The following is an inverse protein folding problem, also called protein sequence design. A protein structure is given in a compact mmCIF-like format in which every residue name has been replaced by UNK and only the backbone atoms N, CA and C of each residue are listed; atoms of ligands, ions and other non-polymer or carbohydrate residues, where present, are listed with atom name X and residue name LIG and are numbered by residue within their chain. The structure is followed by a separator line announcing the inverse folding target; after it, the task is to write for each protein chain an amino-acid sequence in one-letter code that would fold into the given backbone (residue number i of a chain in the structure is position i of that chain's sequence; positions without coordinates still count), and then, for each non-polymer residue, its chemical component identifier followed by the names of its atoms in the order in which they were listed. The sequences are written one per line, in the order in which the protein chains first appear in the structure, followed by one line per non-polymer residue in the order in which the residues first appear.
data_IF_065329404079
#
_entry.id   IF_065329404079
#
_cell.length_a   1.000
_cell.length_b   1.000
_cell.length_c   1.000
_cell.angle_alpha   90.00
_cell.angle_beta   90.00
_cell.angle_gamma   90.00
#
_symmetry.space_group_name_H-M   'P 1'
#
loop_
_entity.id
_entity.type
_entity.pdbx_description
1 polymer ?
#
# COMPACT_ATOMS: atom_id res chain seq x y z
N UNK A 1 -42.45 -12.09 7.84
CA UNK A 1 -41.59 -11.06 8.56
C UNK A 1 -40.77 -11.19 9.82
N UNK A 2 -41.50 -12.25 10.80
CA UNK A 2 -40.91 -12.62 11.91
C UNK A 2 -39.25 -13.40 11.73
N UNK A 3 -39.76 -14.17 10.53
CA UNK A 3 -38.72 -14.98 10.10
C UNK A 3 -37.50 -14.83 9.64
N UNK A 4 -37.70 -13.56 9.05
CA UNK A 4 -37.02 -12.85 7.80
C UNK A 4 -36.03 -11.63 8.70
N UNK A 5 -36.68 -11.53 9.63
CA UNK A 5 -35.57 -11.17 11.17
C UNK A 5 -35.35 -11.68 11.92
N UNK A 6 -34.99 -13.12 12.42
CA UNK A 6 -34.65 -14.25 12.88
C UNK A 6 -33.53 -14.24 11.86
N UNK A 7 -33.63 -14.47 10.73
CA UNK A 7 -32.39 -14.91 9.69
C UNK A 7 -31.51 -13.63 9.81
N UNK A 8 -32.06 -12.66 9.74
CA UNK A 8 -30.87 -11.29 9.95
C UNK A 8 -30.35 -11.40 10.99
N UNK A 9 -31.23 -11.76 12.18
CA UNK A 9 -30.45 -11.42 13.37
C UNK A 9 -29.32 -12.76 13.64
N UNK A 10 -29.49 -13.89 13.12
CA UNK A 10 -28.62 -15.11 13.21
C UNK A 10 -27.16 -15.19 12.21
N UNK A 11 -27.59 -14.40 11.00
CA UNK A 11 -26.32 -14.27 10.14
C UNK A 11 -25.20 -12.93 10.79
N UNK A 12 -25.72 -12.20 11.36
CA UNK A 12 -24.70 -11.02 11.86
C UNK A 12 -23.35 -11.55 12.78
N UNK A 13 -22.52 -11.18 12.37
CA UNK A 13 -20.83 -11.61 13.48
C UNK A 13 -21.05 -11.38 14.80
N UNK A 14 -21.62 -10.50 15.25
CA UNK A 14 -21.69 -9.94 16.49
C UNK A 14 -22.69 -10.59 17.38
N UNK A 15 -23.73 -11.19 16.50
CA UNK A 15 -24.62 -11.76 17.18
C UNK A 15 -24.48 -13.75 17.82
N UNK A 16 -23.78 -14.05 16.57
CA UNK A 16 -23.53 -15.42 16.57
C UNK A 16 -22.64 -15.46 17.89
N UNK A 17 -21.84 -15.02 18.06
CA UNK A 17 -20.57 -15.54 19.12
C UNK A 17 -20.88 -14.88 20.23
N UNK A 18 -22.24 -13.69 20.23
CA UNK A 18 -22.62 -12.84 21.87
C UNK A 18 -21.22 -12.16 21.61
N UNK A 19 -20.67 -11.28 20.78
CA UNK A 19 -19.90 -10.33 21.12
C UNK A 19 -20.12 -8.78 21.27
N UNK A 20 -21.68 -8.60 22.09
CA UNK A 20 -22.17 -7.88 22.02
C UNK A 20 -21.96 -7.08 23.69
N UNK A 21 -22.72 -6.43 24.11
CA UNK A 21 -22.15 -5.83 25.17
C UNK A 21 -21.13 -5.90 26.09
N UNK A 22 -20.77 -6.33 27.14
CA UNK A 22 -19.38 -6.38 27.55
C UNK A 22 -18.18 -7.38 26.74
N UNK A 23 -18.37 -8.02 25.81
CA UNK A 23 -17.81 -8.92 25.02
C UNK A 23 -17.24 -7.89 23.81
N UNK A 24 -18.04 -7.10 23.71
CA UNK A 24 -17.53 -6.10 22.26
C UNK A 24 -16.19 -5.96 21.92
N UNK A 25 -15.10 -5.71 22.90
CA UNK A 25 -13.58 -5.71 22.72
C UNK A 25 -13.25 -6.88 22.02
N UNK A 26 -13.91 -8.27 21.86
CA UNK A 26 -13.27 -9.19 21.90
C UNK A 26 -13.45 -8.90 19.87
N UNK A 27 -14.56 -8.30 19.32
CA UNK A 27 -14.82 -8.07 18.17
C UNK A 27 -13.33 -7.26 17.63
N UNK A 28 -13.06 -6.01 18.35
CA UNK A 28 -12.11 -5.13 18.25
C UNK A 28 -10.93 -5.87 18.26
N UNK A 29 -10.47 -7.02 19.37
CA UNK A 29 -9.47 -7.63 19.37
C UNK A 29 -8.44 -8.50 18.14
N UNK A 30 -9.65 -9.16 17.44
CA UNK A 30 -9.72 -9.99 16.24
C UNK A 30 -9.10 -9.19 15.27
N UNK A 31 -9.66 -7.69 15.02
CA UNK A 31 -9.17 -7.35 14.13
C UNK A 31 -7.80 -6.43 14.48
N UNK A 32 -7.72 -6.49 15.61
CA UNK A 32 -6.07 -5.63 15.71
C UNK A 32 -5.45 -6.57 15.96
N UNK A 33 -5.68 -7.78 16.43
CA UNK A 33 -4.83 -9.14 15.76
C UNK A 33 -4.42 -9.24 14.50
N UNK A 34 -5.33 -9.72 13.75
CA UNK A 34 -5.03 -9.49 12.50
C UNK A 34 -4.31 -8.11 11.51
N UNK A 35 -4.37 -7.30 12.13
CA UNK A 35 -3.66 -5.95 12.27
C UNK A 35 -2.12 -5.99 12.10
N UNK A 36 -1.84 -6.82 13.69
CA UNK A 36 -0.68 -7.19 13.69
C UNK A 36 0.06 -8.26 13.31
N UNK A 37 -0.56 -9.20 12.91
CA UNK A 37 -0.12 -10.24 12.18
C UNK A 37 0.26 -9.48 11.01
N UNK A 38 -0.59 -9.25 10.14
CA UNK A 38 -0.11 -8.87 8.59
C UNK A 38 1.66 -8.10 8.51
N UNK A 39 2.16 -7.46 9.84
CA UNK A 39 3.73 -6.90 9.46
C UNK A 39 4.35 -8.12 9.15
N UNK A 40 4.28 -9.36 10.00
CA UNK A 40 4.98 -10.63 10.02
C UNK A 40 4.56 -11.29 8.87
N UNK A 41 3.55 -11.14 8.42
CA UNK A 41 3.57 -12.14 6.70
C UNK A 41 4.52 -10.96 5.75
N UNK A 42 3.86 -10.00 5.68
CA UNK A 42 4.58 -9.08 4.72
C UNK A 42 6.31 -9.19 4.95
N UNK A 43 6.70 -8.97 5.63
CA UNK A 43 8.40 -9.13 6.28
C UNK A 43 8.44 -10.57 5.55
N UNK A 44 7.55 -11.81 5.97
CA UNK A 44 8.69 -12.85 5.86
C UNK A 44 8.19 -12.91 4.08
N UNK A 45 7.44 -12.44 3.63
CA UNK A 45 6.80 -12.46 1.77
C UNK A 45 7.34 -12.12 1.62
N UNK A 46 7.51 -10.69 1.52
CA UNK A 46 8.37 -9.60 0.40
C UNK A 46 10.19 -10.17 0.70
N UNK A 47 10.75 -10.47 2.19
CA UNK A 47 11.51 -10.88 1.85
C UNK A 47 12.37 -12.22 0.96
N UNK A 48 10.71 -13.36 0.80
CA UNK A 48 11.21 -14.63 0.35
C UNK A 48 10.59 -14.25 -1.10
N UNK A 49 10.00 -13.27 -1.94
CA UNK A 49 9.88 -12.83 -3.01
C UNK A 49 11.31 -12.03 -3.60
N UNK A 50 12.04 -11.54 -2.92
CA UNK A 50 13.14 -10.93 -3.70
C UNK A 50 13.85 -12.18 -3.66
N UNK A 51 13.96 -13.44 -2.77
CA UNK A 51 14.75 -14.75 -2.92
C UNK A 51 14.62 -15.42 -4.30
N UNK A 52 12.91 -16.20 -3.92
CA UNK A 52 12.17 -17.18 -4.73
C UNK A 52 11.98 -16.57 -6.04
N UNK A 53 11.30 -15.39 -5.83
CA UNK A 53 11.00 -14.53 -7.26
C UNK A 53 9.31 -13.88 -6.88
N UNK A 54 9.16 -12.88 -7.68
CA UNK A 54 7.84 -12.16 -7.05
C UNK A 54 6.24 -12.94 -8.04
N UNK A 55 6.25 -13.73 -8.65
CA UNK A 55 5.51 -14.83 -9.18
C UNK A 55 4.94 -15.91 -8.28
N UNK A 56 5.78 -16.66 -7.86
CA UNK A 56 5.63 -17.96 -6.94
C UNK A 56 5.40 -17.54 -5.53
N UNK A 57 5.65 -16.21 -5.09
CA UNK A 57 5.55 -16.12 -3.72
C UNK A 57 3.75 -15.41 -3.80
N UNK A 58 3.66 -14.52 -4.78
CA UNK A 58 2.42 -14.24 -5.16
C UNK A 58 1.39 -14.78 -5.30
N UNK A 59 1.26 -15.89 -6.11
CA UNK A 59 0.31 -17.25 -5.81
C UNK A 59 0.26 -18.15 -4.90
N UNK A 60 1.25 -18.47 -4.18
CA UNK A 60 1.26 -18.64 -2.49
C UNK A 60 0.47 -18.33 -2.08
N UNK A 61 0.73 -16.48 -2.12
CA UNK A 61 -0.29 -15.86 -0.85
C UNK A 61 -1.53 -16.22 -1.07
N UNK A 62 -1.94 -15.61 -2.52
CA UNK A 62 -3.16 -15.94 -2.98
C UNK A 62 -3.94 -16.89 -2.36
N UNK A 63 -3.03 -18.11 -2.45
CA UNK A 63 -3.36 -19.97 -2.15
C UNK A 63 -3.99 -20.25 -0.49
N UNK A 64 -3.03 -19.75 0.23
CA UNK A 64 -3.67 -19.37 1.99
C UNK A 64 -4.22 -18.25 1.49
N UNK A 65 -4.78 -17.35 1.11
CA UNK A 65 -5.60 -16.54 1.31
C UNK A 65 -7.27 -17.14 0.72
N UNK A 66 -7.31 -18.07 -0.15
CA UNK A 66 -8.38 -18.87 -0.79
C UNK A 66 -8.38 -20.25 0.32
N UNK A 67 -7.58 -20.68 1.01
CA UNK A 67 -7.59 -21.88 1.91
C UNK A 67 -8.12 -21.44 3.14
N UNK A 68 -7.39 -20.13 4.08
CA UNK A 68 -7.80 -20.11 5.33
C UNK A 68 -8.79 -18.73 5.46
N UNK A 69 -8.86 -18.44 4.21
CA UNK A 69 -10.28 -17.26 4.14
C UNK A 69 -11.44 -17.87 4.13
N UNK A 70 -11.72 -19.08 3.31
CA UNK A 70 -12.63 -19.86 2.91
C UNK A 70 -13.07 -20.98 4.36
N UNK A 71 -12.21 -21.36 5.43
CA UNK A 71 -12.16 -21.95 6.23
C UNK A 71 -12.64 -20.48 7.55
N UNK A 72 -12.10 -19.52 7.64
CA UNK A 72 -12.72 -18.66 8.24
C UNK A 72 -14.10 -18.71 8.32
N UNK A 73 -14.60 -18.56 6.71
CA UNK A 73 -16.23 -18.27 6.82
C UNK A 73 -16.97 -19.59 7.12
N UNK A 74 -16.42 -20.79 7.01
CA UNK A 74 -16.71 -22.10 7.83
C UNK A 74 -16.56 -22.21 9.40
N UNK A 75 -15.64 -21.35 10.30
CA UNK A 75 -15.82 -21.78 11.15
C UNK A 75 -16.90 -21.55 12.21
N UNK A 76 -16.50 -22.82 13.44
CA UNK A 76 -17.71 -22.57 14.07
C UNK A 76 -17.47 -22.25 15.66
N UNK A 77 -16.30 -21.96 15.73
CA UNK A 77 -15.79 -21.34 17.23
C UNK A 77 -15.29 -19.90 17.05
N UNK A 78 -15.64 -19.15 18.34
CA UNK A 78 -14.64 -17.84 18.65
C UNK A 78 -13.36 -18.25 18.00
N UNK A 79 -12.43 -18.79 18.60
CA UNK A 79 -11.03 -19.08 18.71
C UNK A 79 -10.47 -19.22 17.29
N UNK A 80 -11.63 -20.53 16.37
CA UNK A 80 -11.32 -20.73 15.13
C UNK A 80 -11.14 -19.72 14.03
N UNK A 81 -12.02 -18.72 14.53
CA UNK A 81 -12.34 -17.50 13.36
C UNK A 81 -11.01 -16.69 13.77
N UNK A 82 -10.68 -16.35 14.78
CA UNK A 82 -9.76 -15.49 15.14
C UNK A 82 -8.34 -16.25 14.64
N UNK A 83 -7.89 -17.46 15.13
CA UNK A 83 -6.68 -18.11 14.49
C UNK A 83 -7.07 -18.39 12.71
N UNK A 84 -7.54 -18.58 12.00
CA UNK A 84 -7.53 -18.74 10.99
C UNK A 84 -8.00 -17.26 10.22
N UNK A 85 -8.37 -16.40 10.82
CA UNK A 85 -8.50 -14.64 10.44
C UNK A 85 -7.02 -14.24 10.41
N UNK A 86 -6.71 -14.46 11.73
CA UNK A 86 -5.08 -14.24 11.74
C UNK A 86 -3.86 -14.79 10.90
N UNK A 87 -4.32 -15.84 10.19
CA UNK A 87 -3.35 -16.95 9.31
C UNK A 87 -3.81 -16.20 7.90
N UNK A 88 -4.88 -15.64 7.78
CA UNK A 88 -5.25 -14.92 6.50
C UNK A 88 -4.86 -13.45 6.48
N UNK A 89 -4.87 -13.11 7.19
CA UNK A 89 -3.96 -11.77 7.50
C UNK A 89 -2.64 -11.50 7.34
N UNK A 90 -2.06 -12.79 7.24
CA UNK A 90 -0.23 -12.94 7.10
C UNK A 90 -0.31 -13.36 5.63
N UNK A 91 -1.26 -13.75 4.73
CA UNK A 91 -1.40 -13.85 3.09
C UNK A 91 -2.02 -12.76 2.88
N UNK A 92 -2.73 -11.90 3.22
CA UNK A 92 -3.54 -10.88 3.00
C UNK A 92 -2.58 -9.72 2.34
N UNK A 93 -1.37 -8.83 2.76
CA UNK A 93 -0.54 -7.87 2.61
C UNK A 93 0.25 -8.58 1.71
N UNK A 94 0.21 -9.50 2.05
CA UNK A 94 1.70 -10.17 1.42
C UNK A 94 1.34 -10.38 -0.40
N UNK A 95 -0.12 -10.88 -0.55
CA UNK A 95 -0.98 -10.72 -2.47
C UNK A 95 -0.40 -8.96 -2.42
N UNK A 96 -0.82 -7.90 -1.75
CA UNK A 96 -0.87 -6.43 -2.30
C UNK A 96 0.28 -6.25 -2.39
N UNK A 97 1.37 -6.35 -2.27
CA UNK A 97 2.69 -5.93 -1.75
C UNK A 97 3.98 -6.77 -3.00
N UNK A 98 3.53 -8.11 -3.06
CA UNK A 98 3.77 -8.81 -4.11
C UNK A 98 3.66 -8.44 -5.73
N UNK A 99 1.97 -8.35 -5.85
CA UNK A 99 1.63 -7.64 -6.64
C UNK A 99 1.68 -6.63 -7.38
N UNK A 100 2.01 -5.54 -6.54
CA UNK A 100 2.40 -4.18 -6.70
C UNK A 100 3.72 -4.35 -6.89
N UNK A 101 4.99 -4.92 -6.81
CA UNK A 101 5.65 -5.22 -6.91
C UNK A 101 6.28 -5.64 -9.01
N UNK A 102 5.26 -6.77 -8.92
CA UNK A 102 5.20 -7.64 -10.02
C UNK A 102 4.79 -6.38 -11.05
N UNK A 103 3.46 -5.96 -11.16
CA UNK A 103 3.02 -4.97 -12.09
C UNK A 103 4.32 -3.79 -12.11
N UNK A 104 4.77 -3.13 -11.29
CA UNK A 104 5.68 -2.33 -11.51
C UNK A 104 7.04 -2.60 -12.13
N UNK A 105 7.73 -3.84 -11.85
CA UNK A 105 8.64 -3.88 -12.59
C UNK A 105 8.87 -4.69 -13.82
N UNK A 106 7.41 -4.59 -14.29
CA UNK A 106 7.11 -5.03 -15.46
C UNK A 106 6.76 -4.05 -16.74
N UNK A 107 6.45 -2.89 -16.15
CA UNK A 107 6.50 -1.43 -17.04
C UNK A 107 8.01 -0.66 -16.63
N UNK A 108 8.19 -0.08 -17.88
CA UNK A 108 8.93 1.01 -18.29
C UNK A 108 9.01 2.24 -17.35
N UNK A 109 9.89 3.18 -17.38
CA UNK A 109 9.45 4.33 -16.46
C UNK A 109 8.26 5.21 -17.08
N UNK A 110 8.08 5.04 -18.46
CA UNK A 110 7.09 5.83 -19.19
C UNK A 110 5.52 5.62 -18.71
N UNK A 111 5.10 4.56 -18.32
CA UNK A 111 4.04 3.91 -18.44
C UNK A 111 3.74 3.82 -16.77
N UNK A 112 4.55 3.78 -15.78
CA UNK A 112 5.00 3.63 -14.82
C UNK A 112 3.73 4.49 -13.42
N UNK A 113 3.26 5.68 -13.76
CA UNK A 113 2.59 6.41 -13.03
C UNK A 113 1.10 6.10 -13.57
N UNK A 114 1.27 5.47 -14.88
CA UNK A 114 -0.58 5.01 -14.76
C UNK A 114 -0.59 3.81 -14.03
N UNK A 115 0.38 3.24 -14.31
CA UNK A 115 -0.09 1.34 -13.41
C UNK A 115 -0.16 1.49 -12.17
N UNK A 116 1.10 2.53 -11.57
CA UNK A 116 1.03 2.75 -10.00
C UNK A 116 -0.09 3.63 -9.52
N UNK A 117 -1.05 4.41 -10.03
CA UNK A 117 -2.29 5.36 -9.61
C UNK A 117 -3.71 4.39 -10.21
N UNK A 118 -3.35 3.55 -11.69
CA UNK A 118 -3.95 3.05 -11.57
C UNK A 118 -4.83 1.33 -10.76
N UNK A 119 -3.62 1.20 -9.78
CA UNK A 119 -4.21 0.17 -8.79
C UNK A 119 -4.98 0.74 -7.89
N UNK A 120 -4.36 1.63 -7.47
CA UNK A 120 -5.83 2.80 -6.55
C UNK A 120 -6.73 2.76 -7.00
N UNK A 121 -7.47 3.02 -8.25
CA UNK A 121 -8.66 2.64 -9.83
C UNK A 121 -9.37 1.39 -8.54
N UNK A 122 -8.52 0.41 -8.91
CA UNK A 122 -8.91 -1.10 -8.45
C UNK A 122 -9.38 -0.98 -6.92
N UNK A 123 -8.25 -0.70 -6.43
CA UNK A 123 -9.01 -0.13 -4.59
C UNK A 123 -10.32 0.23 -4.61
N UNK A 124 -10.56 1.46 -5.50
CA UNK A 124 -12.01 2.10 -4.98
C UNK A 124 -13.07 1.13 -5.32
N UNK A 125 -12.98 0.74 -6.85
CA UNK A 125 -14.00 -0.06 -7.39
C UNK A 125 -14.50 -1.31 -5.96
N UNK A 126 -13.38 -1.59 -5.61
CA UNK A 126 -13.39 -3.09 -4.14
C UNK A 126 -14.15 -2.27 -3.44
N UNK A 127 -13.79 -1.65 -2.89
CA UNK A 127 -14.51 -0.56 -1.74
C UNK A 127 -15.93 0.16 -2.26
N UNK A 128 -16.08 0.09 -3.11
CA UNK A 128 -17.55 0.36 -3.66
C UNK A 128 -18.51 -0.93 -3.91
N UNK A 129 -17.62 -1.72 -4.58
CA UNK A 129 -18.40 -3.20 -4.40
C UNK A 129 -19.16 -3.95 -2.99
N UNK A 130 -17.97 -3.75 -2.10
CA UNK A 130 -18.44 -4.37 -0.87
C UNK A 130 -19.26 -3.98 -0.19
N UNK A 131 -19.68 -2.70 -0.05
CA UNK A 131 -21.23 -2.56 0.38
C UNK A 131 -22.40 -3.58 -0.10
N UNK A 132 -22.36 -3.07 -1.69
CA UNK A 132 -23.60 -3.93 -2.52
C UNK A 132 -23.19 -5.50 -2.09
N UNK A 133 -22.11 -6.07 -2.00
CA UNK A 133 -21.84 -7.35 -2.02
C UNK A 133 -22.72 -8.03 -0.76
N UNK A 134 -22.02 -6.88 0.54
CA UNK A 134 -22.82 -7.24 1.65
C UNK A 134 -24.36 -7.20 1.99
N UNK A 135 -24.73 -6.52 1.14
CA UNK A 135 -26.20 -6.10 0.99
C UNK A 135 -27.32 -7.18 0.51
N UNK A 136 -26.20 -7.36 -0.76
CA UNK A 136 -26.97 -8.77 -1.36
C UNK A 136 -26.61 -10.10 -0.94
N UNK A 137 -25.59 -10.60 0.31
CA UNK A 137 -24.87 -11.49 0.91
C UNK A 137 -25.09 -11.01 2.21
N UNK A 138 -26.58 -11.54 2.67
CA UNK A 138 -26.36 -10.87 4.34
C UNK A 138 -25.90 -11.75 5.21
N UNK A 139 -25.10 -12.58 4.97
CA UNK A 139 -24.66 -13.54 5.40
C UNK A 139 -22.87 -13.33 5.45
N UNK A 140 -22.61 -13.05 6.86
CA UNK A 140 -20.94 -12.63 6.44
C UNK A 140 -19.94 -13.81 6.47
N UNK A 141 -20.48 -15.50 6.10
CA UNK A 141 -19.92 -16.61 6.18
C UNK A 141 -19.88 -16.58 4.70
N UNK A 142 -20.66 -16.40 3.97
CA UNK A 142 -21.43 -16.43 2.29
C UNK A 142 -20.27 -15.21 1.77
N UNK A 143 -20.02 -14.07 2.36
CA UNK A 143 -19.32 -12.85 1.99
C UNK A 143 -17.82 -13.31 2.01
N UNK A 144 -17.72 -13.71 2.90
CA UNK A 144 -16.11 -14.13 3.76
C UNK A 144 -15.82 -15.52 2.58
N UNK A 145 -16.48 -15.93 2.40
CA UNK A 145 -15.70 -17.53 1.16
C UNK A 145 -16.07 -16.66 -0.23
N UNK A 146 -16.79 -16.55 -0.38
CA UNK A 146 -16.77 -15.44 -1.66
C UNK A 146 -15.46 -14.85 -2.19
N UNK A 147 -15.28 -13.60 -1.09
CA UNK A 147 -14.22 -12.96 -1.43
C UNK A 147 -12.90 -13.72 -1.47
N UNK A 148 -12.94 -14.87 -0.15
CA UNK A 148 -11.35 -15.99 -0.16
C UNK A 148 -11.60 -16.24 -1.91
N UNK A 149 -12.77 -16.84 -2.10
CA UNK A 149 -12.45 -17.71 -3.50
C UNK A 149 -12.28 -16.71 -4.90
N UNK A 150 -12.90 -15.34 -4.99
CA UNK A 150 -12.20 -14.29 -5.76
C UNK A 150 -10.85 -14.47 -5.91
N UNK A 151 -10.05 -14.54 -4.65
CA UNK A 151 -8.42 -14.70 -5.37
C UNK A 151 -8.12 -15.74 -6.17
N UNK A 152 -8.74 -16.77 -6.29
CA UNK A 152 -8.55 -17.85 -7.79
C UNK A 152 -8.56 -17.10 -8.93
N UNK A 153 -9.40 -16.31 -8.90
CA UNK A 153 -9.15 -15.61 -10.53
C UNK A 153 -8.26 -14.97 -10.44
N UNK A 154 -7.38 -14.37 -9.43
CA UNK A 154 -6.26 -13.28 -9.49
C UNK A 154 -5.09 -14.12 -9.44
N UNK A 155 -5.16 -15.61 -8.99
CA UNK A 155 -4.49 -16.53 -8.74
C UNK A 155 -4.11 -17.35 -10.54
N UNK A 156 -5.11 -17.81 -11.09
CA UNK A 156 -5.24 -17.72 -12.66
C UNK A 156 -4.45 -17.05 -13.24
N UNK A 157 -4.84 -15.59 -13.34
CA UNK A 157 -4.04 -14.46 -14.38
C UNK A 157 -2.57 -14.00 -14.11
N UNK A 158 -2.49 -14.40 -12.59
CA UNK A 158 -0.71 -14.04 -12.39
C UNK A 158 -0.43 -15.28 -12.62
N UNK A 159 -0.88 -16.26 -13.08
CA UNK A 159 0.06 -17.67 -13.69
C UNK A 159 0.08 -17.45 -14.68
N UNK A 160 -0.62 -16.75 -15.39
CA UNK A 160 -0.35 -16.46 -16.88
C UNK A 160 0.78 -15.95 -17.54
N UNK A 161 0.74 -15.00 -16.45
CA UNK A 161 2.06 -13.65 -16.49
C UNK A 161 3.45 -14.10 -16.28
N UNK A 162 4.55 -13.46 -16.96
CA UNK A 162 6.10 -13.79 -17.09
C UNK A 162 6.31 -13.21 -15.81
N UNK A 163 7.38 -13.96 -15.28
CA UNK A 163 8.10 -13.44 -13.93
C UNK A 163 9.11 -11.94 -14.41
N UNK A 164 9.25 -11.15 -13.31
CA UNK A 164 9.82 -10.13 -13.58
C UNK A 164 10.75 -9.70 -14.33
N UNK A 165 11.14 -9.46 -15.13
CA UNK A 165 12.38 -9.22 -16.19
C UNK A 165 13.58 -8.44 -15.15
N UNK A 166 13.11 -7.40 -14.76
CA UNK A 166 14.00 -7.03 -13.71
C UNK A 166 14.35 -7.27 -12.51
N UNK A 167 13.93 -8.22 -11.83
CA UNK A 167 13.93 -9.24 -11.09
C UNK A 167 14.84 -10.26 -11.53
N UNK A 168 14.90 -11.14 -12.89
CA UNK A 168 15.34 -11.99 -13.29
C UNK A 168 16.92 -11.66 -13.42
N UNK A 169 17.01 -10.49 -14.02
CA UNK A 169 18.68 -9.33 -14.68
C UNK A 169 19.51 -9.25 -12.79
N UNK A 170 18.31 -9.34 -12.18
CA UNK A 170 18.91 -8.50 -10.96
C UNK A 170 19.57 -9.91 -10.55
N UNK A 171 19.12 -11.05 -10.71
CA UNK A 171 19.12 -12.08 -9.80
C UNK A 171 20.21 -13.22 -11.33
N UNK A 172 20.44 -12.78 -12.23
CA UNK A 172 21.78 -12.80 -13.27
C UNK A 172 21.33 -13.99 -14.06
N UNK A 173 19.76 -14.42 -14.23
CA UNK A 173 18.86 -15.32 -14.57
C UNK A 173 18.65 -14.52 -16.17
N UNK A 174 19.51 -14.18 -17.17
CA UNK A 174 19.69 -13.31 -18.32
C UNK A 174 18.75 -14.13 -19.29
N UNK A 175 19.07 -15.44 -19.53
CA UNK A 175 18.31 -16.30 -20.42
C UNK A 175 16.65 -16.16 -20.04
N UNK A 176 16.25 -16.23 -18.75
CA UNK A 176 14.89 -16.51 -18.52
C UNK A 176 14.60 -14.94 -18.51
N UNK A 177 15.19 -13.92 -18.11
CA UNK A 177 14.79 -12.50 -18.30
C UNK A 177 14.76 -11.92 -20.21
N UNK A 178 15.08 -12.91 -21.03
CA UNK A 178 15.09 -12.36 -22.72
C UNK A 178 13.66 -13.44 -22.76
N UNK A 179 13.60 -14.61 -22.23
CA UNK A 179 12.45 -15.31 -22.83
C UNK A 179 10.87 -14.47 -22.34
N UNK A 180 11.57 -13.63 -21.10
CA UNK A 180 10.31 -13.17 -20.52
C UNK A 180 9.80 -11.71 -21.24
N UNK A 181 11.21 -11.32 -21.99
CA UNK A 181 10.85 -9.85 -23.05
C UNK A 181 10.46 -10.19 -23.99
N UNK A 182 10.85 -11.14 -24.39
CA UNK A 182 10.51 -11.79 -25.95
C UNK A 182 8.98 -12.06 -26.06
N UNK A 183 8.54 -13.12 -25.04
CA UNK A 183 6.86 -13.30 -24.20
C UNK A 183 5.95 -11.89 -24.61
N UNK A 184 6.64 -10.83 -24.05
CA UNK A 184 5.80 -9.84 -23.78
C UNK A 184 5.79 -8.87 -25.08
N UNK A 185 6.84 -8.75 -26.01
CA UNK A 185 6.76 -8.27 -27.64
C UNK A 185 5.95 -8.90 -28.00
N UNK A 186 5.74 -10.37 -28.04
CA UNK A 186 4.68 -10.68 -28.90
C UNK A 186 3.72 -10.70 -28.76
N UNK A 187 3.41 -10.46 -26.90
CA UNK A 187 1.85 -10.18 -26.87
C UNK A 187 1.73 -9.21 -27.61
N UNK A 188 2.28 -8.15 -27.34
CA UNK A 188 2.33 -6.76 -27.48
C UNK A 188 2.21 -6.53 -29.15
N UNK A 189 2.43 -7.70 -29.77
CA UNK A 189 2.67 -7.44 -31.40
C UNK A 189 3.81 -6.83 -32.03
N UNK A 190 4.95 -6.65 -31.33
CA UNK A 190 6.32 -6.51 -31.55
C UNK A 190 7.16 -8.04 -31.87
N UNK A 191 7.51 -7.76 -33.72
CA UNK A 191 8.25 -8.47 -34.08
C UNK A 191 9.71 -8.21 -34.06
N UNK A 192 10.44 -9.03 -33.16
CA UNK A 192 12.15 -8.95 -32.62
C UNK A 192 12.80 -9.34 -34.05
N UNK A 193 13.33 -8.63 -34.80
CA UNK A 193 14.15 -8.96 -35.59
C UNK A 193 15.12 -9.83 -35.41
N UNK A 194 15.86 -9.24 -34.28
CA UNK A 194 17.11 -10.66 -33.36
C UNK A 194 16.49 -10.69 -32.42
N UNK A 195 16.95 -11.85 -31.48
CA UNK A 195 16.74 -12.18 -30.32
C UNK A 195 17.34 -11.11 -29.28
N UNK A 196 16.35 -10.93 -27.95
CA UNK A 196 17.29 -9.50 -27.55
C UNK A 196 17.96 -10.42 -26.80
N UNK A 197 19.36 -9.76 -26.75
CA UNK A 197 20.79 -10.24 -26.19
C UNK A 197 20.58 -8.99 -24.80
N UNK A 198 20.20 -9.44 -23.81
CA UNK A 198 20.77 -8.65 -22.66
C UNK A 198 22.39 -8.72 -22.73
N UNK A 199 23.02 -7.92 -23.30
CA UNK A 199 24.02 -7.46 -22.83
C UNK A 199 25.17 -8.31 -21.27
N UNK A 200 25.85 -9.35 -21.39
CA UNK A 200 26.20 -9.83 -20.26
C UNK A 200 27.70 -8.70 -19.83
N UNK A 201 27.31 -7.24 -19.59
CA UNK A 201 27.92 -6.60 -18.76
C UNK A 201 27.83 -6.94 -18.03
N UNK A 202 29.13 -7.88 -17.39
CA UNK A 202 29.15 -7.80 -16.01
C UNK A 202 29.71 -6.26 -15.56
N UNK A 203 28.81 -5.50 -14.58
CA UNK A 203 28.95 -5.09 -13.78
C UNK A 203 29.72 -5.68 -12.69
N UNK A 204 30.66 -5.70 -13.11
CA UNK A 204 32.24 -6.69 -11.66
C UNK A 204 31.53 -5.43 -10.79
N UNK A 205 31.62 -6.03 -9.67
CA UNK A 205 31.43 -4.78 -8.20
C UNK A 205 33.02 -4.45 -9.03
N UNK A 206 32.81 -2.89 -8.47
CA UNK A 206 33.80 -1.56 -8.41
C UNK A 206 34.43 -2.32 -7.05
N UNK A 207 35.01 -3.62 -6.90
CA UNK A 207 35.91 -3.34 -5.78
C UNK A 207 37.16 -2.79 -6.91
N UNK A 208 37.54 -1.83 -6.20
CA UNK A 208 38.97 -0.86 -6.64
C UNK A 208 40.08 -1.95 -6.02
N UNK A 209 40.70 -3.07 -6.93
CA UNK A 209 41.43 -3.98 -6.47
C UNK A 209 42.24 -3.26 -7.09
N UNK A 210 43.26 -2.30 -6.74
CA UNK A 210 44.25 -1.70 -7.30
C UNK A 210 45.70 -2.59 -6.52
N UNK A 211 45.88 -3.36 -7.70
CA UNK A 211 46.89 -4.67 -7.41
C UNK A 211 48.31 -3.65 -7.42
N UNK A 212 48.62 -3.47 -6.35
CA UNK A 212 50.35 -3.06 -6.31
C UNK A 212 51.05 -4.28 -6.24
N UNK A 213 51.59 -4.40 -7.25
CA UNK A 213 52.51 -5.62 -7.55
C UNK A 213 53.77 -5.13 -6.66
N UNK A 214 54.36 -5.59 -5.38
CA UNK A 214 55.52 -5.65 -4.24
C UNK A 214 56.42 -6.81 -4.39
N UNK A 215 57.46 -6.84 -4.51
CA UNK A 215 58.30 -8.30 -4.67
C UNK A 215 58.33 -9.41 -4.16
N UNK A 216 57.54 -9.08 -3.05
CA UNK A 216 57.18 -9.85 -1.85
C UNK A 216 55.82 -10.78 -1.73
N UNK A 217 55.10 -10.99 -2.92
CA UNK A 217 54.07 -12.22 -2.80
C UNK A 217 52.70 -10.86 -2.60
N UNK A 218 51.86 -12.14 -3.39
CA UNK A 218 50.63 -11.58 -3.38
C UNK A 218 49.36 -11.38 -1.98
N UNK A 219 49.16 -10.34 -1.68
CA UNK A 219 48.26 -9.98 -0.45
C UNK A 219 47.31 -9.34 -1.25
N UNK A 220 46.48 -10.38 -1.17
CA UNK A 220 44.72 -9.82 -1.50
C UNK A 220 44.34 -8.87 -0.41
N UNK A 221 43.98 -7.40 -0.15
CA UNK A 221 43.17 -6.85 0.65
C UNK A 221 42.32 -6.58 0.20
N UNK A 222 40.75 -7.16 0.87
CA UNK A 222 39.74 -6.99 0.86
C UNK A 222 39.49 -5.80 1.00
N UNK A 223 39.40 -4.25 0.36
CA UNK A 223 39.27 -3.21 0.98
C UNK A 223 37.19 -3.07 0.97
N UNK A 224 37.24 -2.91 2.14
CA UNK A 224 35.58 -3.00 3.15
C UNK A 224 35.48 -1.39 2.11
N UNK A 225 34.14 -1.11 0.82
CA UNK A 225 34.15 -0.85 0.47
C UNK A 225 33.04 0.06 1.23
N UNK A 226 33.64 1.12 2.14
CA UNK A 226 33.02 1.99 3.06
C UNK A 226 31.79 2.82 2.37
N UNK A 227 30.92 2.86 2.01
CA UNK A 227 29.76 3.54 1.25
C UNK A 227 30.16 4.93 2.51
N UNK A 228 30.51 6.25 1.66
CA UNK A 228 30.46 7.60 2.13
C UNK A 228 29.11 7.75 3.13
N UNK A 229 29.92 7.86 4.29
CA UNK A 229 28.89 8.70 5.66
C UNK A 229 27.69 9.23 4.91
N UNK A 230 27.70 10.22 3.80
CA UNK A 230 26.92 11.19 3.35
C UNK A 230 26.04 10.61 2.64
N UNK A 231 26.03 9.57 1.67
CA UNK A 231 25.17 8.62 0.97
C UNK A 231 24.34 7.95 2.09
N UNK A 232 24.78 7.42 2.78
CA UNK A 232 23.70 6.81 4.01
C UNK A 232 22.85 7.51 4.67
N UNK A 233 23.78 8.75 4.99
CA UNK A 233 22.67 9.99 5.55
C UNK A 233 21.13 10.24 4.39
N UNK A 234 21.82 10.96 3.48
CA UNK A 234 20.46 11.22 2.40
C UNK A 234 19.88 9.92 2.34
N UNK A 235 19.70 8.89 2.17
CA UNK A 235 19.14 7.56 2.32
C UNK A 235 17.80 7.25 3.15
N UNK A 236 18.65 7.66 4.87
CA UNK A 236 17.86 7.71 5.99
C UNK A 236 16.88 8.78 6.05
N UNK A 237 17.38 10.11 5.48
CA UNK A 237 16.49 11.21 4.77
C UNK A 237 15.71 10.98 4.33
N UNK A 238 15.51 10.41 3.25
CA UNK A 238 14.79 10.31 2.44
C UNK A 238 14.05 9.33 3.27
N UNK A 239 14.23 7.41 3.64
CA UNK A 239 12.75 7.27 4.21
C UNK A 239 11.95 7.75 5.53
N UNK A 240 13.01 8.53 6.09
CA UNK A 240 12.50 8.92 6.94
C UNK A 240 11.14 9.92 7.14
N UNK A 241 11.37 10.67 5.92
CA UNK A 241 10.79 11.88 5.83
C UNK A 241 9.78 11.13 5.17
N UNK A 242 9.83 10.26 3.94
CA UNK A 242 8.56 9.45 3.17
C UNK A 242 7.84 8.29 4.55
N UNK A 243 8.69 8.01 5.55
CA UNK A 243 7.61 7.28 5.65
C UNK A 243 7.19 8.25 7.08
N UNK A 244 7.63 9.49 7.18
CA UNK A 244 6.61 10.15 7.96
C UNK A 244 5.09 10.82 7.15
N UNK A 245 5.70 11.23 6.01
CA UNK A 245 4.46 11.02 5.22
C UNK A 245 3.24 10.15 5.51
N UNK A 246 4.03 8.76 5.03
CA UNK A 246 2.96 7.92 4.94
C UNK A 246 2.41 7.13 6.20
N UNK A 247 2.43 7.58 7.07
CA UNK A 247 1.67 7.50 8.60
C UNK A 247 0.66 8.48 8.57
N UNK A 248 1.27 10.00 8.79
CA UNK A 248 0.14 10.85 8.99
C UNK A 248 -1.20 10.63 7.90
N UNK A 249 -0.32 10.71 6.64
CA UNK A 249 -1.71 10.46 5.08
C UNK A 249 -2.43 9.29 5.50
N UNK A 250 -1.93 7.93 6.12
CA UNK A 250 -2.80 6.95 5.98
C UNK A 250 -3.63 6.88 7.52
N UNK A 251 -2.70 7.91 9.00
CA UNK A 251 -3.52 8.34 10.15
C UNK A 251 -4.83 9.44 9.99
N UNK A 252 -4.53 10.43 8.72
CA UNK A 252 -5.97 11.32 8.04
C UNK A 252 -6.58 10.48 7.33
N UNK A 253 -6.23 9.97 6.57
CA UNK A 253 -6.96 8.94 5.33
C UNK A 253 -7.92 8.16 6.27
N UNK A 254 -7.38 7.51 6.99
CA UNK A 254 -8.52 6.61 8.45
C UNK A 254 -9.20 7.55 8.97
N UNK A 255 -8.30 8.15 9.98
CA UNK A 255 -9.39 9.07 10.77
C UNK A 255 -10.89 9.61 10.04
N UNK A 256 -10.82 10.14 8.85
CA UNK A 256 -12.03 10.80 7.96
C UNK A 256 -13.06 9.83 7.46
N UNK A 257 -12.45 8.38 7.47
CA UNK A 257 -13.29 7.14 7.35
C UNK A 257 -14.48 7.11 8.30
N UNK A 258 -13.64 6.94 9.74
CA UNK A 258 -14.31 6.96 10.83
C UNK A 258 -15.01 7.94 10.83
N UNK A 259 -14.49 9.27 10.45
CA UNK A 259 -15.60 10.67 11.02
C UNK A 259 -17.24 10.68 10.14
N UNK A 260 -16.64 9.73 9.13
CA UNK A 260 -17.44 9.79 7.96
C UNK A 260 -18.98 9.03 8.47
N UNK A 261 -19.63 8.11 9.45
CA UNK A 261 -20.52 8.19 9.82
C UNK A 261 -21.32 9.53 10.55
N UNK A 262 -20.55 10.58 11.10
CA UNK A 262 -20.66 11.35 11.96
C UNK A 262 -21.38 12.73 11.72
N UNK A 263 -20.97 12.86 10.24
CA UNK A 263 -21.00 14.01 8.86
C UNK A 263 -22.64 13.85 9.13
N UNK A 264 -23.44 15.33 8.64
CA UNK A 264 -24.57 15.29 8.43
C UNK A 264 -25.12 14.85 7.08
N UNK A 265 -26.49 14.63 7.05
CA UNK A 265 -26.73 13.43 5.50
C UNK A 265 -27.41 11.71 6.50
N UNK A 266 -27.62 11.43 5.00
CA UNK A 266 -27.53 9.96 5.51
C UNK A 266 -26.56 9.15 5.25
N UNK A 267 -26.43 8.09 6.81
CA UNK A 267 -24.36 7.40 6.89
C UNK A 267 -24.31 6.51 5.44
N UNK A 268 -24.85 5.73 4.85
CA UNK A 268 -24.66 5.17 3.59
C UNK A 268 -24.58 6.04 2.70
N UNK A 269 -25.56 7.30 2.16
CA UNK A 269 -24.94 8.06 1.11
C UNK A 269 -24.02 8.88 1.40
N UNK A 270 -23.62 9.05 2.80
CA UNK A 270 -21.92 9.98 3.12
C UNK A 270 -20.53 8.59 2.71
N UNK A 271 -21.09 7.47 3.25
CA UNK A 271 -19.93 6.29 2.97
C UNK A 271 -19.96 6.28 1.34
N UNK A 272 -20.67 6.68 0.36
CA UNK A 272 -21.14 6.11 -0.98
C UNK A 272 -20.30 7.43 -1.05
N UNK A 273 -20.93 8.60 -0.83
CA UNK A 273 -19.84 10.12 -1.55
C UNK A 273 -18.28 9.73 -1.29
N UNK A 274 -18.06 8.98 0.08
CA UNK A 274 -16.38 9.08 0.54
C UNK A 274 -15.81 8.41 0.01
N UNK A 275 -16.53 7.14 -0.90
CA UNK A 275 -16.07 6.64 -1.92
C UNK A 275 -15.77 6.91 -3.32
N UNK A 276 -17.23 7.85 -3.86
CA UNK A 276 -16.77 7.93 -5.12
C UNK A 276 -15.53 9.26 -5.24
N UNK A 277 -15.34 10.37 -4.27
CA UNK A 277 -14.70 10.97 -4.36
C UNK A 277 -13.30 10.81 -4.46
N UNK A 278 -13.21 9.29 -4.51
CA UNK A 278 -11.64 9.00 -4.23
C UNK A 278 -11.41 8.63 -6.02
N UNK A 279 -12.61 8.60 -6.89
CA UNK A 279 -12.10 8.19 -8.38
C UNK A 279 -11.37 9.79 -8.92
N UNK A 280 -12.45 10.66 -8.60
CA UNK A 280 -11.33 12.18 -9.41
C UNK A 280 -10.19 12.55 -8.32
N UNK A 281 -10.10 12.15 -7.66
CA UNK A 281 -9.13 12.43 -6.95
C UNK A 281 -7.68 11.74 -7.54
N UNK A 282 -8.27 10.19 -7.75
CA UNK A 282 -6.93 9.38 -8.47
C UNK A 282 -6.77 10.08 -9.83
N UNK A 283 -7.99 10.30 -10.33
CA UNK A 283 -8.07 10.61 -11.87
C UNK A 283 -7.22 12.15 -11.93
N UNK A 284 -7.28 12.64 -11.50
CA UNK A 284 -6.35 14.58 -10.88
C UNK A 284 -5.15 13.76 -10.39
N UNK A 285 -4.70 12.60 -9.85
CA UNK A 285 -3.53 12.94 -9.28
C UNK A 285 -2.54 12.53 -10.39
N UNK A 286 -3.31 11.22 -11.09
CA UNK A 286 -2.51 11.20 -12.05
C UNK A 286 -1.95 12.22 -13.37
N UNK A 287 -2.96 12.82 -13.65
CA UNK A 287 -2.82 14.31 -14.72
C UNK A 287 -2.20 14.82 -14.12
N UNK A 288 -1.73 14.99 -12.56
CA UNK A 288 -1.32 16.00 -11.79
C UNK A 288 0.61 15.69 -12.13
N UNK A 289 0.86 14.27 -11.68
CA UNK A 289 1.89 13.57 -11.74
C UNK A 289 2.39 13.75 -12.71
N UNK A 290 1.48 13.70 -14.04
CA UNK A 290 2.04 13.30 -15.25
C UNK A 290 2.51 14.64 -16.06
N UNK A 291 1.85 15.93 -15.22
CA UNK A 291 2.49 17.14 -15.90
C UNK A 291 3.46 17.67 -14.79
N UNK A 292 3.03 17.86 -13.81
CA UNK A 292 4.18 18.56 -12.67
C UNK A 292 5.02 17.89 -12.03
N UNK A 293 5.13 16.36 -12.15
CA UNK A 293 6.33 15.48 -11.51
C UNK A 293 5.46 14.73 -10.03
N UNK A 294 6.33 14.36 -9.31
CA UNK A 294 5.45 13.64 -7.74
C UNK A 294 5.78 14.59 -6.82
N UNK A 295 6.61 15.59 -6.47
CA UNK A 295 7.31 16.50 -5.63
C UNK A 295 5.63 17.61 -5.36
N UNK A 296 5.57 18.20 -6.53
CA UNK A 296 4.47 19.35 -6.51
C UNK A 296 3.09 18.87 -6.07
N UNK A 297 2.55 17.76 -6.64
CA UNK A 297 1.28 17.24 -6.68
C UNK A 297 0.81 16.97 -4.97
N UNK A 298 1.92 15.93 -4.92
CA UNK A 298 2.08 16.00 -3.26
C UNK A 298 2.24 16.61 -2.13
N UNK A 299 2.77 18.00 -2.11
CA UNK A 299 2.54 19.01 -1.52
C UNK A 299 0.83 19.54 -1.74
N UNK A 300 0.66 19.58 -2.94
CA UNK A 300 -0.37 20.10 -3.24
C UNK A 300 -1.66 19.83 -2.77
N UNK A 301 -2.19 18.24 -2.79
CA UNK A 301 -3.15 17.85 -2.24
C UNK A 301 -3.06 17.73 -1.05
N UNK A 302 -2.10 17.62 0.01
CA UNK A 302 -1.75 17.70 1.42
C UNK A 302 -2.08 18.82 1.91
N UNK A 303 -1.73 19.92 1.30
CA UNK A 303 -2.47 21.55 1.33
C UNK A 303 -3.86 21.30 1.31
N UNK A 304 -4.60 20.82 0.15
CA UNK A 304 -6.12 20.62 -0.29
C UNK A 304 -6.97 19.56 0.84
N UNK A 305 -6.14 18.96 1.68
CA UNK A 305 -6.33 17.58 2.68
C UNK A 305 -6.16 19.19 4.48
N UNK A 306 -5.22 19.79 4.20
CA UNK A 306 -4.95 20.21 5.49
C UNK A 306 -6.03 21.81 6.39
N UNK A 307 -5.64 22.58 4.53
CA UNK A 307 -6.43 23.36 5.01
C UNK A 307 -8.00 23.83 5.33
N UNK A 308 -9.03 22.91 4.19
CA UNK A 308 -9.66 22.66 4.59
C UNK A 308 -10.68 21.89 6.31
N UNK A 309 -9.68 21.57 6.73
CA UNK A 309 -9.57 20.39 8.06
C UNK A 309 -9.37 21.40 8.96
N UNK A 310 -8.62 22.00 8.91
CA UNK A 310 -8.36 23.78 9.50
C UNK A 310 -9.68 24.26 9.75
N UNK A 311 -9.77 24.57 8.74
CA UNK A 311 -11.25 25.37 8.95
C UNK A 311 -12.13 24.65 9.57
N UNK A 312 -12.83 23.46 9.39
CA UNK A 312 -13.60 22.61 10.01
C UNK A 312 -12.97 22.77 11.87
N UNK A 313 -12.28 22.47 12.01
CA UNK A 313 -11.83 22.72 13.48
C UNK A 313 -12.51 23.92 14.36
N UNK A 314 -12.22 25.25 13.50
CA UNK A 314 -13.23 26.65 14.21
C UNK A 314 -14.64 26.99 13.63
N UNK A 315 -14.96 25.67 13.01
CA UNK A 315 -16.42 26.02 12.11
C UNK A 315 -17.68 25.65 13.49
N UNK A 316 -18.23 26.18 13.92
CA UNK A 316 -19.15 26.03 14.59
C UNK A 316 -20.45 25.03 13.91
N UNK A 317 -21.07 24.08 15.29
CA UNK A 317 -22.01 22.67 15.03
C UNK A 317 -23.22 23.32 14.16
N UNK A 318 -23.33 24.73 13.75
CA UNK A 318 -24.55 25.10 13.58
C UNK A 318 -24.30 25.05 11.77
N UNK A 319 -23.30 25.05 11.20
CA UNK A 319 -23.20 25.14 9.75
C UNK A 319 -22.46 23.38 9.33
N UNK A 320 -23.11 22.12 9.73
CA UNK A 320 -23.28 21.16 9.09
C UNK A 320 -22.86 20.91 7.95
N UNK A 321 -23.67 21.37 7.00
CA UNK A 321 -23.25 21.21 4.93
C UNK A 321 -22.20 21.56 4.51
N UNK A 322 -21.99 22.69 5.50
CA UNK A 322 -20.16 23.33 4.93
C UNK A 322 -19.04 22.16 5.81
N UNK A 323 -19.37 21.77 6.87
CA UNK A 323 -18.68 20.65 7.58
C UNK A 323 -18.23 19.51 6.82
N UNK A 324 -19.39 18.69 5.97
CA UNK A 324 -19.82 17.95 5.24
C UNK A 324 -18.96 18.17 3.72
N UNK A 325 -19.00 19.41 3.66
CA UNK A 325 -18.14 19.91 2.01
C UNK A 325 -16.64 19.91 2.27
N UNK A 326 -16.57 20.72 3.10
CA UNK A 326 -14.76 21.07 3.53
C UNK A 326 -14.59 19.20 3.75
N UNK A 327 -14.59 18.38 4.55
CA UNK A 327 -14.96 17.25 5.02
C UNK A 327 -14.45 16.32 3.61
N UNK A 328 -15.03 16.29 2.27
CA UNK A 328 -15.15 15.77 1.10
C UNK A 328 -14.01 16.52 0.54
N UNK A 329 -13.78 17.74 0.60
CA UNK A 329 -13.18 18.64 -0.16
C UNK A 329 -11.25 17.93 0.56
N UNK A 330 -11.22 17.56 2.08
CA UNK A 330 -10.30 17.19 2.98
C UNK A 330 -9.96 15.76 2.06
N UNK A 331 -11.07 15.03 1.93
CA UNK A 331 -11.04 13.40 1.97
C UNK A 331 -10.76 13.34 0.31
N UNK A 332 -10.79 14.26 -0.36
CA UNK A 332 -10.61 14.00 -1.77
C UNK A 332 -8.70 14.75 -1.69
N UNK A 333 -7.98 15.68 -1.53
CA UNK A 333 -6.65 16.01 -1.17
C UNK A 333 -6.23 14.82 -0.63
N UNK A 334 -6.57 14.14 0.36
CA UNK A 334 -6.17 12.91 1.39
C UNK A 334 -6.01 11.38 0.31
N UNK A 335 -6.46 11.34 -0.34
CA UNK A 335 -7.00 10.53 -1.33
C UNK A 335 -5.76 10.26 -2.63
N UNK A 336 -6.37 11.75 -3.32
CA UNK A 336 -5.10 11.65 -3.85
C UNK A 336 -3.89 11.67 -3.50
N UNK A 337 -2.76 12.56 -2.67
CA UNK A 337 -1.59 12.53 -1.91
C UNK A 337 -1.27 10.76 -1.57
N UNK A 338 -2.65 10.18 -1.64
CA UNK A 338 -1.99 8.84 -1.35
C UNK A 338 -1.83 8.16 -2.37
N UNK A 339 -2.64 7.70 -3.57
CA UNK A 339 -2.15 7.46 -4.50
C UNK A 339 -0.71 8.32 -5.30
N UNK A 340 -0.46 9.47 -4.68
CA UNK A 340 0.95 10.03 -5.72
C UNK A 340 2.23 9.23 -4.97
N UNK A 341 1.69 9.26 -3.62
CA UNK A 341 2.96 8.28 -2.61
C UNK A 341 3.27 7.47 -2.37
N UNK A 342 2.12 6.29 -2.86
CA UNK A 342 2.35 5.00 -3.55
C UNK A 342 3.50 4.69 -4.13
N UNK A 343 2.96 5.84 -5.64
CA UNK A 343 3.62 5.64 -6.54
C UNK A 343 5.41 6.34 -6.04
N UNK A 344 5.48 7.43 -5.33
CA UNK A 344 6.51 8.36 -5.46
C UNK A 344 7.97 7.28 -4.57
N UNK A 345 6.91 7.01 -3.31
CA UNK A 345 7.94 6.01 -2.70
C UNK A 345 8.40 4.93 -3.37
N UNK A 346 8.00 4.18 -4.33
CA UNK A 346 8.38 3.40 -4.91
C UNK A 346 9.58 3.87 -5.88
N UNK A 347 9.58 4.91 -6.61
CA UNK A 347 10.71 5.40 -7.53
C UNK A 347 11.57 5.97 -5.90
N UNK A 348 11.60 6.01 -5.16
CA UNK A 348 12.62 6.63 -4.13
C UNK A 348 13.64 5.37 -3.53
N UNK A 349 12.98 4.12 -3.21
CA UNK A 349 13.70 2.86 -2.78
C UNK A 349 14.16 2.12 -4.26
N UNK A 350 15.86 2.00 -3.79
CA UNK A 350 16.34 0.96 -4.80
C UNK A 350 16.15 -0.56 -4.68
N UNK A 351 16.13 -1.10 -5.92
CA UNK A 351 15.46 -2.05 -6.24
C UNK A 351 15.81 -3.65 -5.31
N UNK A 352 17.23 -3.21 -4.66
CA UNK A 352 18.26 -4.17 -3.99
C UNK A 352 17.30 -4.11 -2.17
N UNK A 353 16.70 -3.28 -2.08
CA UNK A 353 16.38 -3.12 -0.79
C UNK A 353 14.32 -2.61 -0.97
N UNK A 354 13.75 -2.85 -1.89
CA UNK A 354 12.58 -3.16 -2.03
C UNK A 354 12.05 -3.41 -0.76
N UNK A 355 12.52 -5.26 -0.58
CA UNK A 355 11.45 -5.62 0.88
C UNK A 355 11.25 -4.85 2.20
N UNK A 356 12.51 -3.87 2.01
CA UNK A 356 12.49 -2.70 3.04
C UNK A 356 11.54 -1.64 3.08
N UNK A 357 11.17 -1.38 1.74
CA UNK A 357 9.90 -0.60 1.43
C UNK A 357 8.57 -1.03 2.43
N UNK A 358 8.34 -2.48 1.49
CA UNK A 358 7.09 -3.03 1.68
C UNK A 358 7.05 -3.62 3.06
N UNK A 359 7.87 -3.67 3.89
CA UNK A 359 8.05 -3.92 4.98
C UNK A 359 7.51 -2.67 5.99
N UNK A 360 7.99 -1.78 5.58
CA UNK A 360 7.58 -0.56 5.88
C UNK A 360 6.02 0.32 5.74
N UNK A 361 6.03 0.27 4.65
CA UNK A 361 4.36 0.10 4.72
C UNK A 361 3.37 -0.76 5.49
N UNK A 362 4.14 -2.07 5.45
CA UNK A 362 2.87 -2.98 6.12
C UNK A 362 3.05 -2.27 8.00
N UNK A 363 4.54 -2.10 8.30
CA UNK A 363 4.12 -1.10 9.66
C UNK A 363 3.22 -0.52 9.76
N UNK A 364 3.57 0.86 9.10
CA UNK A 364 2.41 2.07 9.12
C UNK A 364 1.07 1.83 9.04
N UNK A 365 0.97 0.75 7.51
CA UNK A 365 -0.63 0.50 7.92
C UNK A 365 -1.04 -0.24 9.31
N UNK A 366 -0.84 -1.04 9.14
CA UNK A 366 -0.79 -1.72 10.86
C UNK A 366 -0.79 -0.68 11.90
N UNK A 367 -0.16 0.19 11.84
CA UNK A 367 -0.22 1.34 12.98
C UNK A 367 -1.54 2.52 12.76
N UNK A 368 -1.72 2.26 11.42
CA UNK A 368 -3.06 3.07 11.23
C UNK A 368 -3.88 2.43 11.75
N UNK A 369 -4.40 0.84 11.26
CA UNK A 369 -5.59 -0.05 11.76
C UNK A 369 -5.80 0.18 13.10
N UNK A 370 -4.89 -0.20 13.81
CA UNK A 370 -4.62 -0.51 15.32
C UNK A 370 -4.88 1.06 15.89
N UNK A 371 -4.79 2.18 15.39
CA UNK A 371 -5.22 3.75 15.31
C UNK A 371 -6.72 3.76 15.63
N UNK A 372 -7.15 3.11 14.67
CA UNK A 372 -8.55 3.28 14.28
C UNK A 372 -9.13 2.44 15.20
N UNK A 373 -8.60 1.71 15.67
CA UNK A 373 -9.88 0.75 17.12
C UNK A 373 -9.46 2.05 18.36
N UNK A 374 -8.62 1.94 18.62
CA UNK A 374 -8.07 3.19 19.63
C UNK A 374 -8.77 4.54 20.12
N UNK A 375 -8.66 5.13 18.49
CA UNK A 375 -9.72 6.43 17.97
C UNK A 375 -10.59 6.85 18.87
N UNK A 376 -11.71 6.49 18.98
CA UNK A 376 -13.02 5.87 19.74
C UNK A 376 -12.69 6.32 20.93
N UNK A 377 -12.19 5.75 21.61
CA UNK A 377 -11.61 5.82 23.07
C UNK A 377 -10.92 7.28 23.42
N UNK A 378 -9.69 7.72 22.77
CA UNK A 378 -9.31 8.24 22.62
C UNK A 378 -10.31 9.83 22.72
N UNK A 379 -11.05 9.78 21.62
CA UNK A 379 -12.41 10.80 21.27
C UNK A 379 -13.13 11.01 22.43
N UNK A 380 -13.67 10.22 23.29
CA UNK A 380 -14.25 9.67 24.48
C UNK A 380 -14.06 10.76 25.90
N UNK A 381 -12.21 10.18 25.88
CA UNK A 381 -11.53 10.60 26.50
C UNK A 381 -11.13 12.74 27.16
N UNK A 382 -11.05 12.95 25.78
CA UNK A 382 -10.98 14.10 25.11
C UNK A 382 -11.93 15.12 25.27
N UNK A 383 -12.59 14.71 24.89
CA UNK A 383 -14.16 15.83 24.77
C UNK A 383 -14.30 17.02 23.66
N UNK A 384 -12.88 17.10 23.38
CA UNK A 384 -12.80 18.39 22.08
C UNK A 384 -13.20 17.85 20.81
N UNK A 385 -14.26 17.97 20.70
CA UNK A 385 -14.53 18.19 18.99
C UNK A 385 -13.92 18.71 18.21
N UNK A 386 -12.68 19.56 18.46
CA UNK A 386 -12.07 20.28 17.29
C UNK A 386 -10.72 19.74 17.52
N UNK A 387 -10.10 18.54 18.43
CA UNK A 387 -8.89 18.01 18.46
C UNK A 387 -8.68 17.54 17.56
N UNK A 388 -9.64 16.30 16.83
CA UNK A 388 -9.19 15.32 15.94
C UNK A 388 -9.42 16.55 14.79
N UNK A 389 -9.76 17.78 14.42
CA UNK A 389 -9.88 18.09 12.82
C UNK A 389 -8.50 18.84 12.62
N UNK A 390 -8.26 19.38 13.78
CA UNK A 390 -6.72 20.08 13.59
C UNK A 390 -5.84 19.67 13.61
N UNK A 391 -5.25 18.88 14.40
CA UNK A 391 -4.45 17.80 14.42
C UNK A 391 -4.10 17.33 12.91
N UNK A 392 -5.41 16.54 12.24
CA UNK A 392 -5.13 16.04 11.03
C UNK A 392 -4.85 16.98 10.25
N UNK A 393 -5.24 18.73 10.02
CA UNK A 393 -4.80 19.80 9.45
C UNK A 393 -3.47 19.93 9.65
N UNK A 394 -2.97 19.90 10.74
CA UNK A 394 -1.41 20.25 11.12
C UNK A 394 -0.41 19.50 10.51
N UNK A 395 -0.93 18.04 10.97
CA UNK A 395 -0.55 16.98 10.10
C UNK A 395 -0.11 16.64 8.65
N UNK A 396 -1.07 17.20 7.84
CA UNK A 396 -0.99 17.54 6.66
C UNK A 396 -0.92 18.50 6.25
N UNK A 397 -0.64 19.54 7.11
CA UNK A 397 0.30 20.82 6.06
C UNK A 397 1.82 20.87 6.58
N UNK A 398 2.29 20.06 7.68
CA UNK A 398 3.73 19.69 7.42
C UNK A 398 4.15 18.88 6.71
N UNK A 399 2.93 17.66 6.27
CA UNK A 399 3.49 16.68 5.15
C UNK A 399 3.80 17.27 4.00
N UNK A 400 2.40 18.47 3.10
CA UNK A 400 2.47 19.07 2.51
C UNK A 400 3.96 19.63 2.15
N UNK A 401 4.21 20.42 3.31
CA UNK A 401 5.92 21.38 2.83
C UNK A 401 6.87 20.17 3.31
N UNK A 402 7.14 19.49 3.88
CA UNK A 402 7.97 18.46 4.03
C UNK A 402 8.36 17.36 2.81
N UNK A 403 7.37 17.16 2.08
CA UNK A 403 7.53 16.73 0.68
C UNK A 403 8.04 17.71 -0.21
N UNK A 404 8.31 18.70 0.00
CA UNK A 404 9.32 19.69 -0.80
C UNK A 404 10.23 19.57 -0.57
N UNK A 405 11.01 18.85 0.17
CA UNK A 405 12.37 18.55 1.16
C UNK A 405 12.91 17.04 0.05
N UNK A 406 12.08 15.93 -0.58
CA UNK A 406 11.91 14.80 -1.13
C UNK A 406 12.49 15.31 -3.05
N UNK A 407 13.20 14.67 -3.40
CA UNK A 407 13.77 14.91 -4.67
C UNK A 407 12.70 14.40 -5.56
N UNK A 408 12.94 15.55 -6.84
CA UNK A 408 11.72 14.88 -8.30
C UNK A 408 12.41 13.34 -8.92
N UNK A 409 11.51 12.51 -8.93
CA UNK A 409 11.87 10.81 -9.53
C UNK A 409 11.31 11.45 -10.95
N UNK A 410 9.95 12.14 -11.82
CA UNK A 410 9.61 12.21 -12.90
C UNK A 410 11.08 12.06 -14.02
N UNK A 411 10.32 11.17 -15.04
CA UNK A 411 11.43 10.85 -16.23
C UNK A 411 12.60 10.04 -15.86
N UNK A 412 13.29 9.59 -14.54
CA UNK A 412 14.05 9.21 -14.29
C UNK A 412 14.22 7.65 -13.64
N UNK A 413 15.38 6.67 -14.08
CA UNK A 413 15.07 5.41 -13.66
C UNK A 413 14.97 5.33 -12.49
N UNK A 414 14.46 3.76 -11.93
CA UNK A 414 14.60 3.74 -10.55
C UNK A 414 16.19 3.46 -10.21
N UNK A 415 16.43 4.02 -8.53
CA UNK A 415 17.76 3.58 -8.27
C UNK A 415 17.90 1.99 -8.50
N UNK A 416 18.90 1.73 -8.73
CA UNK A 416 19.53 0.57 -8.21
C UNK A 416 20.26 0.16 -7.13
N UNK A 417 21.05 1.18 -6.88
CA UNK A 417 21.82 1.40 -5.49
C UNK A 417 21.72 2.72 -4.86
N UNK A 418 22.52 2.48 -3.44
CA UNK A 418 22.48 3.68 -2.61
C UNK A 418 23.03 5.31 -3.51
N UNK A 419 23.79 5.25 -4.37
CA UNK A 419 24.61 5.92 -5.37
C UNK A 419 23.44 7.05 -6.04
N UNK A 420 22.90 6.54 -6.57
CA UNK A 420 21.25 6.79 -7.51
C UNK A 420 20.49 7.34 -6.80
N UNK A 421 20.84 7.46 -5.49
CA UNK A 421 19.60 8.08 -4.63
C UNK A 421 20.48 9.01 -4.18
N UNK A 422 21.69 8.95 -3.62
CA UNK A 422 22.76 10.22 -3.51
C UNK A 422 22.62 11.50 -5.07
N UNK A 423 22.53 10.61 -5.91
CA UNK A 423 22.58 11.65 -7.78
C UNK A 423 21.13 11.77 -7.36
N UNK A 424 19.80 11.89 -6.68
CA UNK A 424 18.36 12.22 -6.93
C UNK A 424 18.26 13.59 -6.44
N UNK A 425 19.19 14.19 -5.21
CA UNK A 425 19.42 15.31 -4.85
C UNK A 425 20.28 16.27 -5.46
N UNK A 426 21.27 16.04 -6.36
CA UNK A 426 22.30 16.70 -7.04
C UNK A 426 20.81 17.13 -8.18
#
# INVERSE_FOLDING_TARGET
TFLHRRVKLTSDLFLQWDLVCGNNYLAEMSQVIYQCVMIFGDLITSYAADKVGRKPIHIFAHALVVIFGSATGLSQSYISFVVLKAITGLASVSSRSTGLLLIMEMFGSEHRSVTGIGLEFQWVILYLLLPVLAFLLHNWRHLQVLLSLSSLLWMVYIWILPESPMWLVANGQYEKAELSLTKMAKRNGLRLNEPLLLSREKEKPNTDMQMTISEDGITATVQDVKVPQLKLIHFFDVISIDSFLRLANTGVYYGLILSTPSLAGDRFLNFAITGLVEIPANALALLAVHRFGRRIPTCVFHMIAGIPLGAVAFLPFRYKELTTALAMIAKFGISASFAVIVLYTRELFPTNLRYLESTSSAIITTLGGVGTVIAPFAAYATSLSWLPSITFAALSVICGLLSLVLPETAGRPMPQTLEDIHALYR
#
